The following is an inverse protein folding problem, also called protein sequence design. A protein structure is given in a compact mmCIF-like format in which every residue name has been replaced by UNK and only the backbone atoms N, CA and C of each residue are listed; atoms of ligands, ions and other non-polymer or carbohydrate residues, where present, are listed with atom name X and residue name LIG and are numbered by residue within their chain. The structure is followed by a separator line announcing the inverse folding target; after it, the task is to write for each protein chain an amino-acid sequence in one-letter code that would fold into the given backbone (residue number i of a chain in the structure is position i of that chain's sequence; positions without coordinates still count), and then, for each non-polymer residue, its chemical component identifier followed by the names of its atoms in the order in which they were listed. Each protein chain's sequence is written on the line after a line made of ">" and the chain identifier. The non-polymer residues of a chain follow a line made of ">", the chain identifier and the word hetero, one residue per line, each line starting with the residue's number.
data_IF_754111507780
#
_entry.id   IF_754111507780
#
_cell.length_a   1.000
_cell.length_b   1.000
_cell.length_c   1.000
_cell.angle_alpha   90.00
_cell.angle_beta   90.00
_cell.angle_gamma   90.00
#
_symmetry.space_group_name_H-M   'P 1'
#
loop_
_entity.id
_entity.type
_entity.pdbx_description
1 polymer ?
#
# COMPACT_ATOMS: atom_id res chain seq x y z
N UNK A 1 -7.00 -7.71 -19.79
CA UNK A 1 -6.86 -7.75 -18.73
C UNK A 1 -6.47 -6.69 -18.08
N UNK A 2 -7.39 -6.12 -17.85
CA UNK A 2 -6.78 -4.66 -16.82
C UNK A 2 -5.80 -5.71 -15.67
N UNK A 3 -4.41 -5.59 -15.50
CA UNK A 3 -3.30 -5.55 -14.49
C UNK A 3 -3.92 -4.87 -13.22
N UNK A 4 -4.65 -5.54 -12.47
CA UNK A 4 -5.24 -5.44 -10.82
C UNK A 4 -4.11 -4.43 -10.04
N UNK A 5 -4.46 -3.19 -9.79
CA UNK A 5 -3.73 -1.83 -9.09
C UNK A 5 -3.11 -2.45 -8.20
N UNK A 6 -1.85 -1.64 -8.34
CA UNK A 6 -0.81 -1.84 -7.63
C UNK A 6 -0.79 -1.64 -6.26
N UNK A 7 -0.73 -2.06 -4.95
CA UNK A 7 -0.87 -1.94 -3.62
C UNK A 7 0.31 -1.55 -2.91
N UNK A 8 0.82 -0.40 -2.63
CA UNK A 8 2.19 -0.51 -1.70
C UNK A 8 1.81 -1.21 -0.49
N UNK A 9 2.38 -1.98 -0.19
CA UNK A 9 2.14 -2.60 1.09
C UNK A 9 3.61 -3.19 1.71
N UNK A 10 3.80 -3.47 3.14
CA UNK A 10 4.65 -4.00 3.62
C UNK A 10 4.90 -5.78 3.38
N UNK A 11 5.81 -6.07 2.52
CA UNK A 11 5.76 -7.22 2.08
C UNK A 11 5.83 -8.37 3.14
N UNK A 12 4.91 -9.19 3.98
CA UNK A 12 4.88 -10.27 4.69
C UNK A 12 6.85 -11.11 4.70
N UNK A 13 7.09 -11.46 3.26
CA UNK A 13 8.45 -11.83 3.25
C UNK A 13 9.21 -11.17 2.92
N UNK A 14 9.83 -10.17 2.58
CA UNK A 14 10.75 -9.78 2.64
C UNK A 14 10.56 -8.38 3.38
N UNK A 15 9.32 -7.88 3.93
CA UNK A 15 9.35 -6.96 5.12
C UNK A 15 9.62 -5.44 4.80
N UNK A 16 9.10 -5.18 3.16
CA UNK A 16 9.96 -4.33 2.32
C UNK A 16 8.36 -3.56 1.82
N UNK A 17 8.13 -2.00 2.25
CA UNK A 17 6.92 -1.20 1.55
C UNK A 17 7.14 -1.38 -0.27
N UNK A 18 6.81 -2.30 -0.59
CA UNK A 18 6.87 -2.56 -2.31
C UNK A 18 5.74 -2.89 -2.97
N UNK A 19 5.30 -2.19 -4.28
CA UNK A 19 3.85 -2.18 -4.84
C UNK A 19 3.63 -3.92 -4.96
N UNK A 20 2.42 -4.08 -4.77
CA UNK A 20 2.24 -5.95 -4.44
C UNK A 20 0.80 -5.80 -5.51
N UNK A 21 1.04 -6.90 -6.61
CA UNK A 21 -0.44 -7.15 -7.58
C UNK A 21 -1.19 -7.90 -6.88
N UNK A 22 -2.27 -7.28 -6.83
CA UNK A 22 -3.61 -8.41 -6.61
C UNK A 22 -4.07 -9.11 -7.53
N UNK A 23 -3.81 -10.81 -7.36
CA UNK A 23 -4.07 -11.35 -7.98
C UNK A 23 -5.45 -12.16 -8.22
N UNK A 24 -6.35 -12.39 -7.10
CA UNK A 24 -7.39 -12.77 -6.81
C UNK A 24 -7.58 -11.75 -5.74
N UNK A 25 -9.13 -11.76 -5.47
CA UNK A 25 -10.06 -11.20 -4.76
C UNK A 25 -11.18 -11.85 -4.31
N UNK A 26 -11.34 -12.39 -3.00
CA UNK A 26 -12.16 -13.61 -2.59
C UNK A 26 -13.13 -13.13 -1.34
N UNK A 27 -14.08 -12.67 -0.93
CA UNK A 27 -14.57 -12.17 0.27
C UNK A 27 -13.73 -10.74 0.92
N UNK A 28 -13.35 -11.56 2.05
CA UNK A 28 -12.28 -11.08 3.07
C UNK A 28 -10.57 -11.20 3.22
N UNK A 29 -10.43 -11.65 1.66
CA UNK A 29 -8.92 -12.33 1.75
C UNK A 29 -8.56 -12.05 -0.05
N UNK A 30 -7.25 -11.39 -0.24
CA UNK A 30 -6.64 -11.27 -0.97
C UNK A 30 -5.23 -11.82 -1.31
N UNK A 31 -5.34 -12.52 -2.33
CA UNK A 31 -4.21 -13.33 -2.99
C UNK A 31 -3.33 -12.22 -3.71
N UNK A 32 -1.64 -11.76 -3.04
CA UNK A 32 -1.19 -10.59 -3.50
C UNK A 32 0.40 -10.98 -3.85
N UNK A 33 0.93 -10.58 -5.07
CA UNK A 33 2.19 -11.06 -5.22
C UNK A 33 3.26 -9.88 -5.19
N UNK A 34 4.80 -10.12 -4.42
CA UNK A 34 4.95 -8.68 -4.09
C UNK A 34 5.82 -8.14 -5.35
N UNK A 35 5.89 -7.42 -5.90
CA UNK A 35 6.69 -7.13 -7.07
C UNK A 35 8.32 -7.16 -7.15
N UNK A 36 8.60 -7.07 -5.90
CA UNK A 36 10.04 -7.63 -5.18
C UNK A 36 10.87 -8.53 -5.05
N UNK A 37 10.23 -9.58 -4.23
CA UNK A 37 10.28 -11.22 -4.25
C UNK A 37 9.72 -11.74 -4.57
N UNK A 38 8.82 -11.60 -5.66
CA UNK A 38 8.11 -12.39 -6.10
C UNK A 38 7.01 -13.25 -5.31
N UNK A 39 7.16 -13.41 -3.94
CA UNK A 39 6.30 -14.01 -2.93
C UNK A 39 5.13 -13.83 -3.31
N UNK A 40 4.08 -15.11 -3.26
CA UNK A 40 2.55 -14.79 -3.29
C UNK A 40 2.37 -14.78 -1.90
N UNK A 41 1.51 -13.90 -1.13
CA UNK A 41 0.91 -14.33 0.57
C UNK A 41 -0.69 -14.43 0.04
N UNK A 42 -1.24 -14.80 0.88
CA UNK A 42 -2.47 -14.40 1.18
C UNK A 42 -3.18 -13.56 2.68
N UNK A 43 -3.89 -12.85 2.08
CA UNK A 43 -3.90 -11.17 3.43
C UNK A 43 -5.57 -11.06 3.90
N UNK A 44 -5.66 -10.30 4.56
CA UNK A 44 -7.23 -9.56 4.65
C UNK A 44 -7.40 -8.32 3.58
N UNK A 45 -8.17 -8.13 3.28
CA UNK A 45 -8.40 -6.86 2.44
C UNK A 45 -8.36 -5.87 3.50
N UNK A 46 -9.04 -5.88 4.80
CA UNK A 46 -8.68 -4.57 6.02
C UNK A 46 -7.14 -4.18 6.38
N UNK A 47 -6.32 -5.52 6.19
CA UNK A 47 -4.87 -5.12 6.55
C UNK A 47 -4.26 -4.25 5.20
N UNK A 48 -4.79 -4.13 3.73
CA UNK A 48 -4.44 -3.29 2.91
C UNK A 48 -5.04 -1.97 3.17
N UNK A 49 -6.65 -2.32 3.31
CA UNK A 49 -6.96 -0.91 3.80
C UNK A 49 -6.55 -0.25 4.87
N UNK A 50 -6.36 -0.90 6.22
CA UNK A 50 -5.67 0.20 6.81
C UNK A 50 -4.05 0.55 7.17
N UNK A 51 -3.49 -0.02 5.89
CA UNK A 51 -2.59 0.72 5.66
C UNK A 51 -2.47 1.70 4.53
N UNK A 52 -3.43 1.23 3.95
CA UNK A 52 -3.65 2.72 2.74
C UNK A 52 -3.93 4.04 3.57
N UNK A 53 -4.92 3.82 4.84
CA UNK A 53 -5.57 4.63 5.49
C UNK A 53 -4.30 5.72 6.09
N UNK A 54 -3.43 4.95 7.00
CA UNK A 54 -2.25 5.24 7.47
C UNK A 54 -1.36 6.09 6.21
N UNK A 55 -0.94 5.38 5.49
CA UNK A 55 -0.39 5.77 4.31
C UNK A 55 -0.65 7.28 4.08
N UNK A 56 -1.96 7.59 3.68
CA UNK A 56 -2.97 8.94 3.28
C UNK A 56 -2.62 9.79 4.01
N UNK A 57 -3.00 9.27 5.47
CA UNK A 57 -2.61 10.19 6.78
C UNK A 57 -1.07 11.08 7.01
N UNK A 58 0.00 9.81 6.74
CA UNK A 58 1.17 10.69 6.52
C UNK A 58 1.24 11.13 5.52
N UNK A 59 1.17 11.04 3.91
CA UNK A 59 0.98 12.06 3.34
C UNK A 59 0.69 13.47 3.41
N UNK A 60 -0.72 13.63 3.88
CA UNK A 60 -1.28 14.72 4.42
C UNK A 60 -1.18 15.69 5.42
N UNK A 61 0.16 14.98 6.57
CA UNK A 61 0.81 15.59 7.06
C UNK A 61 2.30 15.97 6.57
N UNK A 62 2.98 15.07 5.26
CA UNK A 62 3.86 16.02 5.00
C UNK A 62 3.71 17.39 4.45
N UNK A 63 2.34 17.15 3.01
CA UNK A 63 1.88 17.72 2.58
C UNK A 63 1.56 19.35 3.30
N UNK A 64 0.46 19.14 4.12
CA UNK A 64 0.20 20.72 5.19
C UNK A 64 1.80 21.19 5.67
N UNK A 65 2.79 20.31 5.96
CA UNK A 65 3.91 20.65 6.98
C UNK A 65 4.31 21.79 5.41
N UNK A 66 4.36 21.32 4.06
CA UNK A 66 5.32 22.26 3.14
C UNK A 66 4.07 23.41 2.65
N UNK A 67 3.15 23.58 2.52
CA UNK A 67 2.19 24.46 2.60
C UNK A 67 2.75 25.49 3.51
N UNK A 68 2.95 25.35 5.11
CA UNK A 68 2.83 25.99 6.34
C UNK A 68 4.42 26.65 5.95
N UNK A 69 5.53 26.14 5.69
CA UNK A 69 6.51 26.70 5.19
C UNK A 69 6.39 27.55 3.58
N UNK A 70 6.04 27.58 3.51
CA UNK A 70 6.02 28.23 1.83
C UNK A 70 5.04 29.88 2.05
N UNK A 71 4.68 29.82 3.31
CA UNK A 71 3.62 31.10 3.96
C UNK A 71 4.83 32.32 4.41
N UNK A 72 5.80 31.53 4.47
CA UNK A 72 6.91 32.45 6.09
C UNK A 72 7.89 33.04 5.17
N UNK A 73 7.63 32.89 3.70
CA UNK A 73 8.42 33.68 2.46
C UNK A 73 8.22 35.36 1.46
#
# INVERSE_FOLDING_TARGET
>A
METNLSQIYSCPHCQLETPHYIMVRREERLAITCSRCRTTSLVHSSVLEDHQAWWETELQQILSGLEEHEDEH
#
